data_IF_920735708530
#
_entry.id   IF_920735708530
#
_cell.length_a   1.000
_cell.length_b   1.000
_cell.length_c   1.000
_cell.angle_alpha   90.00
_cell.angle_beta   90.00
_cell.angle_gamma   90.00
#
_symmetry.space_group_name_H-M   'P 1'
#
loop_
_entity.id
_entity.type
_entity.pdbx_description
1 polymer ?
#
# COMPACT_ATOMS: atom_id res chain seq x y z
N UNK A 1 14.58 22.00 50.72
CA UNK A 1 14.86 20.89 50.48
C UNK A 1 13.20 20.16 49.90
N UNK A 2 12.94 20.42 49.18
CA UNK A 2 11.39 19.63 48.66
C UNK A 2 11.47 17.76 48.28
N UNK A 3 11.33 17.07 48.92
CA UNK A 3 11.29 15.81 48.05
C UNK A 3 10.02 15.65 47.47
N UNK A 4 10.69 15.20 46.19
CA UNK A 4 10.01 15.00 45.29
C UNK A 4 9.46 13.64 45.31
N UNK A 5 8.12 13.32 45.06
CA UNK A 5 7.60 12.50 45.32
C UNK A 5 7.59 11.82 43.80
N UNK A 6 8.11 10.45 44.12
CA UNK A 6 8.05 9.86 42.89
C UNK A 6 6.82 9.41 42.38
N UNK A 7 6.18 9.48 41.46
CA UNK A 7 5.51 8.68 40.86
C UNK A 7 5.93 7.56 40.33
N UNK A 8 5.37 5.86 40.90
CA UNK A 8 5.33 5.11 40.41
C UNK A 8 5.08 4.68 38.98
N UNK A 9 5.83 4.02 38.03
CA UNK A 9 5.73 3.80 37.07
C UNK A 9 4.77 2.47 36.98
N UNK A 10 3.70 2.64 36.78
CA UNK A 10 2.27 1.24 37.20
C UNK A 10 1.79 1.56 36.39
N UNK A 11 0.89 0.19 35.40
CA UNK A 11 -0.29 0.18 34.13
C UNK A 11 -1.20 1.48 35.41
N UNK A 12 -1.70 1.56 36.21
CA UNK A 12 -2.74 2.02 36.73
C UNK A 12 -2.45 3.67 36.42
N UNK A 13 -0.96 3.84 37.02
CA UNK A 13 -0.87 5.34 36.62
C UNK A 13 -0.81 6.08 34.97
N UNK A 14 -0.38 5.01 34.18
CA UNK A 14 -0.45 5.28 32.93
C UNK A 14 -1.90 5.67 32.24
N UNK A 15 -2.99 4.43 32.89
CA UNK A 15 -4.03 4.51 32.51
C UNK A 15 -5.41 5.34 33.37
N UNK A 16 -4.40 5.98 34.43
CA UNK A 16 -5.04 7.27 34.80
C UNK A 16 -5.16 8.74 34.33
N UNK A 17 -3.99 8.19 33.31
CA UNK A 17 -3.30 9.60 32.79
C UNK A 17 -2.40 10.02 33.94
N UNK A 18 -2.22 9.61 34.55
CA UNK A 18 -0.77 10.80 36.04
C UNK A 18 0.40 10.41 35.30
N UNK A 19 0.46 10.28 34.47
CA UNK A 19 1.98 9.56 33.67
C UNK A 19 1.05 10.19 32.25
N UNK A 20 2.00 11.37 31.86
CA UNK A 20 1.99 11.70 30.70
C UNK A 20 1.08 12.36 29.65
N UNK A 21 -0.06 12.93 30.88
CA UNK A 21 -1.31 13.63 30.50
C UNK A 21 -1.04 15.18 31.49
N UNK A 22 0.70 15.68 31.82
CA UNK A 22 0.41 16.80 32.46
C UNK A 22 0.96 17.52 31.34
N UNK A 23 0.49 18.92 32.23
CA UNK A 23 0.47 19.83 30.48
C UNK A 23 2.35 20.51 30.40
N UNK A 24 2.73 19.96 31.48
CA UNK A 24 4.45 20.51 31.23
C UNK A 24 4.76 19.27 30.51
N UNK A 25 4.62 18.32 30.03
CA UNK A 25 5.21 17.42 28.86
C UNK A 25 4.80 17.70 27.76
N UNK A 26 3.09 18.28 27.33
CA UNK A 26 2.91 18.22 26.25
C UNK A 26 3.43 19.48 25.25
N UNK A 27 3.60 19.26 23.35
CA UNK A 27 4.35 20.11 23.09
C UNK A 27 3.74 19.90 21.66
N UNK A 28 3.77 20.31 20.77
CA UNK A 28 3.35 20.61 19.24
C UNK A 28 4.37 19.51 18.80
N UNK A 29 4.09 18.74 17.72
CA UNK A 29 4.86 18.11 17.25
C UNK A 29 5.76 19.00 16.33
N UNK A 30 6.63 18.83 15.42
CA UNK A 30 7.23 19.58 14.65
C UNK A 30 6.75 19.48 13.28
N UNK A 31 6.66 20.53 12.61
CA UNK A 31 6.01 20.07 11.00
C UNK A 31 6.89 19.39 10.58
N UNK A 32 8.26 19.16 10.56
CA UNK A 32 8.76 18.03 9.50
C UNK A 32 8.76 16.60 9.79
N UNK A 33 8.04 16.23 11.29
CA UNK A 33 7.83 15.11 11.94
C UNK A 33 6.71 14.26 11.22
N UNK A 34 5.80 14.77 10.50
CA UNK A 34 4.88 14.38 9.72
C UNK A 34 5.87 13.85 8.00
N UNK A 35 6.93 14.41 7.46
CA UNK A 35 7.74 14.36 6.33
C UNK A 35 8.53 13.10 6.82
N UNK A 36 8.82 13.23 8.22
CA UNK A 36 10.12 11.80 8.38
C UNK A 36 9.29 10.64 8.64
N UNK A 37 7.89 10.95 9.00
CA UNK A 37 7.27 9.61 9.05
C UNK A 37 6.64 9.14 7.72
N UNK A 38 6.67 10.18 6.80
CA UNK A 38 6.30 9.63 5.55
C UNK A 38 7.41 9.32 4.78
N UNK A 39 8.38 9.65 4.69
CA UNK A 39 9.25 9.30 4.25
C UNK A 39 10.07 7.62 4.53
N UNK A 40 9.94 7.64 6.20
CA UNK A 40 10.44 6.65 6.69
C UNK A 40 9.51 5.53 6.40
N UNK A 41 7.92 5.73 5.90
CA UNK A 41 6.86 4.69 5.22
C UNK A 41 7.46 4.79 4.16
N UNK A 42 7.90 5.16 2.81
CA UNK A 42 7.83 5.16 1.48
C UNK A 42 6.48 5.83 1.47
N UNK A 43 5.71 6.50 2.00
CA UNK A 43 4.73 7.12 1.53
C UNK A 43 4.81 8.48 0.84
N UNK A 44 3.77 8.96 -0.40
CA UNK A 44 3.27 10.22 -0.56
C UNK A 44 2.23 10.60 -1.03
N UNK A 45 1.94 11.64 -0.38
CA UNK A 45 0.56 12.58 -0.67
C UNK A 45 0.22 12.16 -2.26
N UNK A 46 -1.20 11.71 -2.89
CA UNK A 46 -2.00 12.11 -4.00
C UNK A 46 -3.20 12.25 -3.95
N UNK A 47 -3.14 13.96 -4.79
CA UNK A 47 -4.13 14.50 -4.92
C UNK A 47 -4.97 14.03 -6.21
N UNK A 48 -5.94 13.19 -6.04
CA UNK A 48 -6.31 12.86 -7.08
C UNK A 48 -8.05 13.31 -7.28
N UNK A 49 -8.38 13.33 -8.43
CA UNK A 49 -10.51 14.06 -8.56
C UNK A 49 -11.45 12.25 -8.95
N UNK A 50 -12.17 12.17 -8.14
CA UNK A 50 -12.91 11.12 -8.78
C UNK A 50 -14.67 11.15 -8.41
N UNK A 51 -15.08 10.81 -9.20
CA UNK A 51 -16.58 11.08 -9.55
C UNK A 51 -17.03 10.96 -7.96
N UNK A 52 -17.76 11.42 -7.51
CA UNK A 52 -18.39 12.03 -6.06
C UNK A 52 -19.65 10.47 -6.11
N UNK A 53 -20.33 9.90 -7.08
CA UNK A 53 -20.73 8.28 -6.97
C UNK A 53 -19.74 7.27 -6.54
N UNK A 54 -18.51 7.58 -7.30
CA UNK A 54 -17.40 6.71 -7.49
C UNK A 54 -17.36 6.31 -5.34
N UNK A 55 -16.62 7.68 -4.92
CA UNK A 55 -16.12 8.37 -3.66
C UNK A 55 -17.17 7.24 -2.39
N UNK A 56 -18.57 7.55 -3.10
CA UNK A 56 -19.63 7.28 -2.41
C UNK A 56 -19.82 5.63 -2.10
N UNK A 57 -19.80 5.15 -3.55
CA UNK A 57 -19.66 3.46 -3.49
C UNK A 57 -18.41 3.13 -2.83
N UNK A 58 -17.63 3.53 -2.99
CA UNK A 58 -16.04 3.42 -2.00
C UNK A 58 -16.79 3.10 -0.69
N UNK A 59 -16.97 3.99 0.23
CA UNK A 59 -17.17 4.36 1.25
C UNK A 59 -18.21 3.66 2.11
N UNK A 60 -19.37 3.10 1.28
CA UNK A 60 -20.28 1.96 1.62
C UNK A 60 -19.63 0.57 1.27
N UNK A 61 -18.64 0.24 0.50
CA UNK A 61 -18.14 -1.15 0.49
C UNK A 61 -16.98 -1.33 2.07
N UNK A 62 -16.41 0.23 1.93
CA UNK A 62 -15.84 0.18 3.38
C UNK A 62 -16.16 -0.08 4.51
N UNK A 63 -17.30 0.42 5.04
CA UNK A 63 -18.08 0.32 5.73
C UNK A 63 -18.50 -1.22 5.79
N UNK A 64 -19.19 -1.81 4.77
CA UNK A 64 -19.28 -3.07 4.58
C UNK A 64 -18.48 -3.99 4.89
N UNK A 65 -16.92 -3.78 5.02
CA UNK A 65 -16.09 -4.34 5.25
C UNK A 65 -15.37 -4.28 6.48
N UNK A 66 -15.93 -2.89 7.42
CA UNK A 66 -15.29 -2.40 8.46
C UNK A 66 -13.99 -1.72 8.61
N UNK A 67 -13.61 -1.44 7.58
CA UNK A 67 -12.65 -0.80 6.91
C UNK A 67 -12.92 0.87 6.83
N UNK A 68 -11.89 2.30 7.01
CA UNK A 68 -12.12 3.03 6.86
C UNK A 68 -12.07 3.47 5.06
N UNK A 69 -12.37 4.50 4.23
CA UNK A 69 -12.42 4.53 2.83
C UNK A 69 -10.80 4.76 2.68
N UNK A 70 -10.15 5.48 3.04
CA UNK A 70 -8.68 5.53 3.18
C UNK A 70 -7.87 3.78 3.25
N UNK A 71 -7.95 3.02 4.65
CA UNK A 71 -7.12 1.96 3.87
C UNK A 71 -8.11 0.78 2.72
N UNK A 72 -9.44 1.03 2.37
CA UNK A 72 -9.81 0.40 1.19
C UNK A 72 -9.47 0.85 0.06
N UNK A 73 -9.29 2.05 -0.16
CA UNK A 73 -8.58 2.89 -1.22
C UNK A 73 -7.40 2.27 -1.74
N UNK A 74 -6.14 2.17 -0.66
CA UNK A 74 -5.03 1.82 -0.98
C UNK A 74 -4.98 0.38 -1.27
N UNK A 75 -5.92 -0.30 -0.29
CA UNK A 75 -6.05 -2.07 -0.95
C UNK A 75 -6.35 -2.51 -2.29
N UNK A 76 -7.64 -1.32 -2.80
CA UNK A 76 -7.78 -1.69 -3.91
C UNK A 76 -6.89 -1.33 -5.22
N UNK A 77 -5.76 -0.14 -4.74
CA UNK A 77 -5.65 0.77 -6.01
C UNK A 77 -4.20 -0.15 -5.98
N UNK A 78 -3.30 -1.44 -5.01
CA UNK A 78 -2.57 -2.18 -5.05
C UNK A 78 -3.01 -3.67 -5.17
N UNK A 79 -3.89 -4.08 -5.23
CA UNK A 79 -4.65 -5.16 -5.73
C UNK A 79 -4.85 -4.89 -7.44
N UNK A 80 -5.56 -4.06 -7.58
CA UNK A 80 -5.12 -3.25 -9.06
C UNK A 80 -3.61 -3.39 -9.98
N UNK A 81 -2.69 -2.45 -9.32
CA UNK A 81 -1.51 -2.64 -9.82
C UNK A 81 -0.94 -4.02 -9.91
N UNK A 82 -1.45 -4.97 -8.54
CA UNK A 82 -0.68 -6.45 -9.24
C UNK A 82 -1.27 -7.33 -9.91
N UNK A 83 -2.45 -7.24 -10.06
CA UNK A 83 -3.13 -7.69 -11.26
C UNK A 83 -2.69 -7.59 -12.39
N UNK A 84 -2.62 -6.09 -12.73
CA UNK A 84 -2.13 -5.51 -14.13
C UNK A 84 -0.64 -5.82 -14.41
N UNK A 85 0.34 -5.96 -13.37
CA UNK A 85 2.08 -6.68 -13.50
C UNK A 85 1.80 -8.37 -14.12
N UNK A 86 0.80 -9.12 -13.47
CA UNK A 86 0.86 -10.03 -13.66
C UNK A 86 0.42 -10.48 -15.23
N UNK A 87 -1.20 -9.68 -15.33
CA UNK A 87 -1.56 -9.84 -16.88
C UNK A 87 -1.00 -9.41 -18.09
N UNK A 88 0.30 -7.99 -17.65
CA UNK A 88 1.19 -7.82 -18.51
C UNK A 88 2.44 -8.82 -18.79
N UNK A 89 2.92 -9.43 -17.75
CA UNK A 89 3.71 -10.56 -18.00
C UNK A 89 3.68 -11.87 -18.84
N UNK A 90 1.97 -12.04 -18.00
CA UNK A 90 1.08 -13.58 -18.83
C UNK A 90 1.66 -13.03 -20.55
N UNK A 91 1.06 -11.92 -20.77
CA UNK A 91 1.26 -11.89 -22.34
C UNK A 91 2.54 -12.04 -23.03
N UNK A 92 2.64 -11.10 -22.34
CA UNK A 92 4.76 -11.18 -22.94
C UNK A 92 4.98 -12.54 -23.27
N UNK A 93 4.96 -13.56 -21.58
CA UNK A 93 5.33 -14.98 -21.87
C UNK A 93 4.52 -15.46 -23.02
N UNK A 94 3.19 -15.04 -23.23
CA UNK A 94 2.54 -16.06 -24.38
C UNK A 94 3.07 -15.58 -25.46
N UNK A 95 3.01 -14.35 -25.94
CA UNK A 95 4.08 -13.62 -27.07
C UNK A 95 5.48 -14.42 -27.59
N UNK A 96 6.22 -14.29 -26.43
CA UNK A 96 7.65 -15.08 -26.54
C UNK A 96 7.54 -16.55 -26.91
N UNK A 97 6.54 -17.31 -26.30
CA UNK A 97 6.01 -18.61 -26.84
C UNK A 97 5.58 -18.75 -28.33
N UNK A 98 4.98 -17.80 -28.52
CA UNK A 98 4.39 -17.97 -30.00
C UNK A 98 5.49 -17.76 -31.21
N UNK A 99 5.95 -16.83 -30.67
CA UNK A 99 7.30 -16.58 -31.93
C UNK A 99 7.91 -17.54 -31.62
N UNK A 100 8.60 -18.66 -30.84
CA UNK A 100 9.68 -18.91 -30.60
C UNK A 100 8.64 -20.44 -31.17
N UNK A 101 7.36 -20.78 -30.88
CA UNK A 101 7.14 -22.04 -31.58
C UNK A 101 6.76 -21.92 -33.36
N UNK A 102 6.35 -20.84 -33.70
CA UNK A 102 6.42 -19.93 -34.99
C UNK A 102 7.61 -20.21 -35.82
N UNK A 103 8.89 -19.60 -34.94
CA UNK A 103 10.29 -19.74 -35.75
C UNK A 103 10.47 -21.69 -35.95
N UNK A 104 10.59 -22.16 -34.71
CA UNK A 104 10.56 -24.04 -34.74
C UNK A 104 9.38 -24.76 -35.92
N UNK A 105 8.63 -23.91 -35.93
CA UNK A 105 7.66 -24.58 -36.87
C UNK A 105 8.40 -24.40 -38.44
N UNK A 106 8.01 -22.93 -38.66
CA UNK A 106 9.52 -22.10 -39.77
C UNK A 106 10.42 -23.29 -40.25
N UNK A 107 11.30 -23.29 -39.18
CA UNK A 107 12.77 -23.77 -39.59
C UNK A 107 12.42 -25.38 -39.73
N UNK A 108 10.99 -26.32 -39.36
CA UNK A 108 11.12 -27.58 -39.51
C UNK A 108 10.62 -27.72 -40.85
N UNK A 109 9.75 -26.88 -41.01
CA UNK A 109 9.18 -26.69 -42.51
C UNK A 109 9.97 -26.64 -43.81
N UNK A 110 10.80 -25.77 -43.18
CA UNK A 110 11.90 -24.95 -44.37
C UNK A 110 13.34 -26.36 -44.18
N UNK A 111 13.59 -27.17 -43.40
CA UNK A 111 14.28 -28.67 -43.10
C UNK A 111 13.47 -29.29 -44.18
N UNK A 112 12.14 -30.48 -44.27
CA UNK A 112 11.27 -30.84 -44.54
C UNK A 112 11.61 -31.06 -46.26
N UNK A 113 11.40 -29.56 -46.90
CA UNK A 113 11.03 -29.21 -48.05
C UNK A 113 12.65 -28.91 -48.82
N UNK A 114 13.64 -29.12 -48.29
CA UNK A 114 15.06 -29.58 -48.63
C UNK A 114 15.52 -31.00 -48.83
N UNK A 115 15.11 -32.33 -48.20
CA UNK A 115 15.03 -33.45 -48.32
C UNK A 115 14.29 -34.24 -49.23
N UNK A 116 13.40 -33.53 -49.82
CA UNK A 116 12.36 -33.98 -50.97
C UNK A 116 13.16 -33.53 -51.93
#
# INVERSE_FOLDING_TARGET
MTTKDRILDTEEAWDSGELGRSEEFVAVAPEDDTQIIEEALCLRPISIRLEQSLINDFKKIAELNGLAYQPLMRQALRRFADHEKRRILNQLVAQRKHDTEERENEALGVEAQKVA
#
